data_IF_384340611533
#
_entry.id   IF_384340611533
#
_cell.length_a   1.000
_cell.length_b   1.000
_cell.length_c   1.000
_cell.angle_alpha   90.00
_cell.angle_beta   90.00
_cell.angle_gamma   90.00
#
_symmetry.space_group_name_H-M   'P 1'
#
loop_
_entity.id
_entity.type
_entity.pdbx_description
1 polymer ?
#
# COMPACT_ATOMS: atom_id res chain seq x y z
N UNK A 1 -15.63 -23.07 -14.75
CA UNK A 1 -16.37 -22.10 -15.26
C UNK A 1 -15.58 -20.74 -15.09
N UNK A 2 -14.55 -20.12 -15.58
CA UNK A 2 -14.03 -19.37 -15.73
C UNK A 2 -14.40 -18.10 -15.67
N UNK A 3 -15.23 -17.51 -15.08
CA UNK A 3 -15.84 -16.28 -14.59
C UNK A 3 -14.58 -15.13 -14.99
N UNK A 4 -14.70 -15.02 -16.24
CA UNK A 4 -13.39 -13.65 -16.37
C UNK A 4 -14.17 -12.36 -15.55
N UNK A 5 -13.74 -11.86 -14.91
CA UNK A 5 -13.62 -10.45 -14.25
C UNK A 5 -14.04 -9.43 -15.36
N UNK A 6 -15.04 -9.42 -16.35
CA UNK A 6 -15.47 -8.08 -17.13
C UNK A 6 -15.79 -7.47 -16.36
N UNK A 7 -15.23 -6.00 -16.79
CA UNK A 7 -15.29 -4.34 -16.22
C UNK A 7 -15.21 -3.65 -14.96
N UNK A 8 -14.30 -4.07 -14.08
CA UNK A 8 -13.91 -3.97 -12.74
C UNK A 8 -12.81 -2.46 -13.18
N UNK A 9 -13.41 -1.05 -13.45
CA UNK A 9 -12.48 -0.04 -13.91
C UNK A 9 -11.96 -0.08 -12.23
N UNK A 10 -11.22 1.44 -12.70
CA UNK A 10 -10.03 1.78 -11.28
C UNK A 10 -11.46 2.68 -10.83
N UNK A 11 -11.15 3.03 -9.36
CA UNK A 11 -12.17 3.39 -8.61
C UNK A 11 -12.41 5.00 -8.83
N UNK A 12 -13.42 5.48 -8.85
CA UNK A 12 -14.07 6.78 -9.18
C UNK A 12 -13.27 7.86 -8.41
N UNK A 13 -12.44 8.62 -9.18
CA UNK A 13 -11.35 9.91 -8.88
C UNK A 13 -9.99 9.35 -8.37
N UNK A 14 -9.37 10.05 -8.24
CA UNK A 14 -7.91 9.80 -8.11
C UNK A 14 -8.12 9.88 -6.99
N UNK A 15 -6.53 9.32 -6.01
CA UNK A 15 -7.08 9.31 -4.06
C UNK A 15 -6.14 10.72 -3.83
N UNK A 16 -5.98 11.26 -2.75
CA UNK A 16 -5.14 12.17 -2.64
C UNK A 16 -4.17 11.66 -1.79
N UNK A 17 -3.43 10.42 -1.50
CA UNK A 17 -2.97 9.63 -1.15
C UNK A 17 -1.32 10.00 -0.74
N UNK A 18 -0.91 10.36 -1.86
CA UNK A 18 0.52 10.67 -1.68
C UNK A 18 0.64 12.21 -1.04
N UNK A 19 -0.62 12.99 -1.49
CA UNK A 19 -0.59 14.47 -0.71
C UNK A 19 -0.81 14.27 0.46
N UNK A 20 -1.24 13.70 0.92
CA UNK A 20 -1.75 13.16 2.14
C UNK A 20 -0.72 12.55 3.06
N UNK A 21 0.71 11.77 2.76
CA UNK A 21 1.76 11.45 2.83
C UNK A 21 2.72 11.99 3.09
N UNK A 22 2.27 13.09 2.12
CA UNK A 22 3.59 14.39 2.37
C UNK A 22 3.19 15.14 3.57
N UNK A 23 2.25 15.65 3.34
CA UNK A 23 1.79 16.34 4.40
C UNK A 23 1.57 16.21 5.85
N UNK A 24 1.11 14.39 6.19
CA UNK A 24 1.14 14.14 7.18
C UNK A 24 2.46 13.94 8.13
N UNK A 25 3.67 14.43 7.18
CA UNK A 25 5.15 14.01 7.47
C UNK A 25 6.05 15.58 7.40
N UNK A 26 5.54 16.29 6.93
CA UNK A 26 5.76 17.93 6.34
C UNK A 26 7.23 17.31 5.70
N UNK A 27 7.21 16.23 4.68
CA UNK A 27 8.12 16.25 3.36
C UNK A 27 7.98 17.96 2.72
N UNK A 28 7.22 18.64 2.77
CA UNK A 28 7.06 19.32 1.68
C UNK A 28 8.49 21.08 2.50
N UNK A 29 8.53 20.60 3.74
CA UNK A 29 9.15 21.55 4.23
C UNK A 29 10.64 20.23 4.26
N UNK A 30 10.54 19.89 3.59
CA UNK A 30 12.10 19.34 3.67
C UNK A 30 12.66 19.21 2.22
N UNK A 31 11.72 20.03 1.30
CA UNK A 31 11.66 19.73 -0.08
C UNK A 31 11.31 18.99 -1.11
N UNK A 32 10.32 17.72 -0.51
CA UNK A 32 10.10 16.91 -1.30
C UNK A 32 9.62 17.58 -2.91
N UNK A 33 10.25 16.47 -3.68
CA UNK A 33 9.49 16.85 -5.09
C UNK A 33 9.00 15.93 -6.03
N UNK A 34 9.42 14.46 -5.46
CA UNK A 34 8.73 13.67 -6.16
C UNK A 34 9.34 11.90 -5.64
N UNK A 35 8.36 10.59 -5.80
CA UNK A 35 8.78 9.31 -4.89
C UNK A 35 9.71 8.96 -6.07
N UNK A 36 10.70 8.27 -5.37
CA UNK A 36 11.76 7.65 -5.97
C UNK A 36 11.23 5.84 -6.12
N UNK A 37 10.96 5.38 -7.20
CA UNK A 37 11.00 3.51 -7.07
C UNK A 37 12.14 3.01 -8.26
N UNK A 38 12.53 1.98 -7.51
CA UNK A 38 13.04 0.69 -8.18
C UNK A 38 12.18 -0.52 -8.78
N UNK A 39 12.62 -0.63 -9.88
CA UNK A 39 11.64 -1.62 -10.81
C UNK A 39 10.71 -2.63 -9.68
N UNK A 40 11.12 -3.52 -9.06
CA UNK A 40 10.81 -4.22 -7.84
C UNK A 40 10.05 -3.70 -6.66
N UNK A 41 9.88 -2.74 -6.65
CA UNK A 41 9.06 -1.99 -5.84
C UNK A 41 7.77 -1.72 -6.25
N UNK A 42 7.52 -1.76 -7.65
CA UNK A 42 6.63 -1.75 -8.11
C UNK A 42 4.74 -2.40 -8.61
N UNK A 43 3.85 -2.48 -8.62
CA UNK A 43 3.04 -3.00 -9.40
C UNK A 43 3.17 -4.44 -9.81
N UNK A 44 3.26 -5.40 -9.64
CA UNK A 44 3.53 -6.80 -10.63
C UNK A 44 4.93 -7.08 -10.61
N UNK A 45 5.88 -6.40 -9.68
CA UNK A 45 7.18 -6.29 -9.91
C UNK A 45 7.06 -8.15 -9.60
N UNK A 46 8.47 -9.14 -10.36
CA UNK A 46 8.88 -9.94 -10.11
C UNK A 46 9.98 -10.32 -9.45
N UNK A 47 10.79 -9.25 -9.26
CA UNK A 47 11.92 -9.30 -8.47
C UNK A 47 11.89 -8.59 -7.20
N UNK A 48 12.76 -8.52 -5.98
CA UNK A 48 13.26 -7.88 -4.95
C UNK A 48 14.06 -6.41 -4.95
N UNK A 49 13.43 -5.48 -4.92
CA UNK A 49 14.34 -4.30 -4.78
C UNK A 49 15.34 -4.02 -3.95
N UNK A 50 14.93 -4.91 -2.92
CA UNK A 50 16.11 -5.39 -1.76
C UNK A 50 17.05 -6.24 -1.24
N UNK A 51 16.71 -7.06 -2.55
CA UNK A 51 17.90 -8.06 -2.51
C UNK A 51 18.46 -8.61 -4.01
N UNK A 52 19.73 -8.16 -4.24
CA UNK A 52 19.76 -8.07 -5.84
C UNK A 52 19.57 -9.45 -6.43
N UNK A 53 19.58 -9.92 -7.76
CA UNK A 53 19.19 -10.95 -8.11
C UNK A 53 18.03 -12.04 -7.84
N UNK A 54 17.18 -11.81 -6.69
CA UNK A 54 16.27 -12.49 -5.93
C UNK A 54 15.04 -11.89 -6.39
N UNK A 55 14.33 -13.25 -7.09
CA UNK A 55 12.85 -12.49 -7.32
C UNK A 55 12.30 -13.28 -6.15
N UNK A 56 10.44 -13.02 -6.21
CA UNK A 56 9.32 -13.10 -5.37
C UNK A 56 8.81 -14.32 -5.85
N UNK A 57 7.95 -15.14 -4.87
CA UNK A 57 7.39 -16.01 -4.90
C UNK A 57 5.93 -16.26 -5.87
N UNK A 58 5.61 -14.74 -5.95
CA UNK A 58 4.57 -14.51 -6.11
C UNK A 58 4.68 -12.52 -7.15
N UNK A 59 4.00 -12.47 -7.97
CA UNK A 59 3.84 -10.95 -8.58
C UNK A 59 3.70 -10.12 -7.68
N UNK A 60 4.15 -8.77 -7.34
CA UNK A 60 4.11 -7.77 -6.08
C UNK A 60 2.46 -7.38 -6.17
N UNK A 61 1.86 -8.07 -4.59
CA UNK A 61 0.79 -7.48 -4.81
C UNK A 61 0.15 -5.77 -4.77
N UNK A 62 1.13 -5.08 -4.89
CA UNK A 62 1.03 -3.36 -4.60
C UNK A 62 2.24 -2.92 -5.17
N UNK A 63 2.51 -1.45 -4.27
CA UNK A 63 3.67 -0.75 -4.36
C UNK A 63 4.48 -0.68 -2.92
N UNK A 64 5.38 -0.63 -2.99
CA UNK A 64 6.63 0.01 -1.79
C UNK A 64 6.94 1.44 -2.11
N UNK A 65 6.67 2.39 -0.74
CA UNK A 65 6.91 3.28 -0.80
C UNK A 65 8.07 3.61 0.29
N UNK A 66 9.34 4.33 -0.05
CA UNK A 66 10.02 4.47 0.84
C UNK A 66 11.09 5.61 0.80
N UNK A 67 11.34 6.11 -0.67
CA UNK A 67 12.20 6.97 -1.07
C UNK A 67 11.59 8.28 -1.50
N UNK A 68 11.83 9.69 -1.53
CA UNK A 68 11.41 10.70 -2.31
C UNK A 68 13.04 11.28 -2.73
N UNK A 69 12.84 12.16 -3.94
CA UNK A 69 14.35 13.46 -4.18
C UNK A 69 13.22 14.22 -3.88
N UNK A 70 14.46 15.41 -3.14
CA UNK A 70 14.23 16.95 -3.23
C UNK A 70 14.19 17.74 -4.02
N UNK A 71 13.85 19.15 -3.96
CA UNK A 71 14.59 19.74 -5.32
C UNK A 71 15.53 20.11 -5.59
N UNK A 72 16.76 19.33 -4.96
CA UNK A 72 18.42 19.56 -5.09
C UNK A 72 18.37 18.34 -5.92
N UNK A 73 17.13 17.04 -6.07
CA UNK A 73 17.95 16.07 -6.48
C UNK A 73 18.31 14.80 -5.24
N UNK A 74 18.55 15.28 -4.24
CA UNK A 74 18.86 14.17 -3.14
C UNK A 74 17.93 13.24 -2.86
N UNK A 75 18.37 11.77 -2.54
CA UNK A 75 17.50 11.02 -1.83
C UNK A 75 17.44 11.05 -0.53
N UNK A 76 16.36 10.85 -0.08
CA UNK A 76 15.33 10.70 1.15
C UNK A 76 15.03 9.14 1.38
N UNK A 77 15.28 8.47 2.38
CA UNK A 77 14.31 7.51 2.68
C UNK A 77 13.24 7.89 3.78
N UNK A 78 12.09 7.39 4.01
CA UNK A 78 11.26 7.26 4.66
C UNK A 78 11.88 6.20 6.16
N UNK A 79 11.44 6.29 7.32
CA UNK A 79 11.80 5.78 8.60
C UNK A 79 10.63 5.20 9.09
N UNK A 80 10.80 4.57 10.49
CA UNK A 80 9.65 4.06 11.49
C UNK A 80 8.87 4.76 11.99
N UNK A 81 9.04 6.59 11.77
CA UNK A 81 8.28 7.50 12.16
C UNK A 81 7.46 8.08 11.29
N UNK A 82 7.28 7.50 10.02
CA UNK A 82 6.28 7.91 9.05
C UNK A 82 5.25 7.47 9.05
N UNK A 83 4.19 8.79 9.60
CA UNK A 83 2.78 8.40 9.42
C UNK A 83 2.16 7.96 8.30
N UNK A 84 0.91 7.17 8.60
CA UNK A 84 0.38 6.78 7.21
C UNK A 84 -0.89 6.86 7.26
N UNK A 85 -1.18 7.76 6.34
CA UNK A 85 -2.95 8.15 6.49
C UNK A 85 -3.88 7.47 5.65
N UNK A 86 -5.04 7.23 6.17
CA UNK A 86 -5.87 7.07 5.38
C UNK A 86 -6.53 7.38 4.10
N UNK A 87 -6.54 6.16 2.69
CA UNK A 87 -6.59 6.73 1.40
C UNK A 87 -7.81 7.52 0.85
N UNK A 88 -9.20 6.28 1.75
CA UNK A 88 -10.64 7.05 1.66
C UNK A 88 -10.94 6.82 2.82
N UNK A 89 -11.72 7.07 3.06
CA UNK A 89 -12.96 7.10 3.83
C UNK A 89 -13.74 5.80 4.12
N UNK A 90 -13.38 4.55 5.20
CA UNK A 90 -13.82 3.19 5.20
C UNK A 90 -13.35 2.40 6.84
N UNK A 91 -13.89 1.41 6.93
CA UNK A 91 -13.87 0.92 8.35
C UNK A 91 -12.29 -0.12 8.06
N UNK A 92 -11.76 -0.35 8.99
CA UNK A 92 -11.27 -1.39 9.48
C UNK A 92 -11.68 -2.55 10.09
N UNK A 93 -11.53 -3.31 8.98
CA UNK A 93 -12.04 -4.99 9.25
C UNK A 93 -11.17 -5.87 9.40
N UNK A 94 -10.22 -5.75 9.21
CA UNK A 94 -8.92 -7.18 9.69
C UNK A 94 -7.22 -5.99 10.47
N UNK A 95 -6.87 -6.67 10.96
CA UNK A 95 -5.66 -6.36 11.13
C UNK A 95 -5.00 -7.69 11.38
N UNK A 96 -3.62 -7.69 10.68
CA UNK A 96 -2.97 -8.80 11.05
C UNK A 96 -1.38 -8.77 10.84
N UNK A 97 -0.74 -9.73 11.75
CA UNK A 97 0.72 -9.89 11.57
C UNK A 97 1.31 -9.93 10.53
N UNK A 98 2.29 -9.14 9.97
CA UNK A 98 2.93 -9.21 8.30
C UNK A 98 4.54 -9.86 9.17
N UNK A 99 5.39 -9.85 7.74
CA UNK A 99 7.07 -10.39 8.36
C UNK A 99 7.66 -9.21 8.98
N UNK A 100 7.61 -7.65 8.65
CA UNK A 100 7.87 -6.39 8.87
C UNK A 100 7.01 -6.08 10.79
N UNK A 101 5.66 -6.12 10.32
CA UNK A 101 5.02 -5.50 10.91
C UNK A 101 3.69 -6.19 11.83
N UNK A 102 2.62 -5.32 11.10
CA UNK A 102 0.77 -5.49 11.06
C UNK A 102 0.65 -4.91 9.70
N UNK A 103 -0.58 -5.85 9.12
CA UNK A 103 -1.12 -5.86 8.02
C UNK A 103 -2.63 -5.12 8.06
N UNK A 104 -3.07 -3.62 7.58
CA UNK A 104 -4.26 -3.04 8.14
C UNK A 104 -4.55 -3.08 6.82
N UNK A 105 -6.30 -3.65 7.28
CA UNK A 105 -7.10 -3.75 5.64
C UNK A 105 -8.48 -3.17 6.49
N UNK A 106 -8.96 -2.48 5.35
CA UNK A 106 -9.85 -1.00 5.39
C UNK A 106 -10.78 -1.69 4.15
N UNK A 107 -11.87 -1.73 4.36
CA UNK A 107 -12.91 -1.42 3.23
C UNK A 107 -13.73 -0.68 3.00
N UNK A 108 -13.74 0.23 2.14
CA UNK A 108 -14.19 1.68 1.53
C UNK A 108 -15.84 0.89 0.92
N UNK A 109 -17.16 1.86 1.00
CA UNK A 109 -18.21 1.73 0.48
C UNK A 109 -18.18 2.14 -0.57
N UNK A 110 -17.02 1.82 -1.13
CA UNK A 110 -17.09 2.05 -3.42
C UNK A 110 -17.15 0.97 -3.55
N UNK A 111 -17.83 0.97 -4.74
CA UNK A 111 -18.09 -0.49 -5.62
C UNK A 111 -17.58 -0.71 -6.88
N UNK A 112 -17.59 -1.78 -7.53
CA UNK A 112 -17.30 -2.14 -8.79
C UNK A 112 -18.68 -2.27 -9.69
N UNK A 113 -18.67 -2.31 -10.82
CA UNK A 113 -20.22 -2.88 -11.73
C UNK A 113 -20.48 -4.26 -11.45
N UNK A 114 -19.25 -5.15 -10.73
CA UNK A 114 -19.85 -6.41 -10.27
C UNK A 114 -20.24 -6.66 -9.11
N UNK A 115 -20.27 -5.76 -8.60
CA UNK A 115 -20.79 -5.54 -6.85
C UNK A 115 -19.39 -5.53 -5.43
N UNK A 116 -18.42 -6.18 -6.46
CA UNK A 116 -16.93 -6.28 -5.27
C UNK A 116 -16.77 -4.57 -4.77
N UNK A 117 -15.97 -5.07 -3.61
CA UNK A 117 -16.11 -3.81 -2.48
C UNK A 117 -14.41 -3.69 -2.92
N UNK A 118 -14.43 -2.43 -2.69
CA UNK A 118 -13.11 -1.50 -2.87
C UNK A 118 -12.18 -1.51 -1.60
N UNK A 119 -11.11 -2.47 -1.14
CA UNK A 119 -10.19 -2.47 -0.09
C UNK A 119 -9.04 -1.66 -0.34
N UNK A 120 -8.17 -1.10 0.91
CA UNK A 120 -6.86 -0.65 0.47
C UNK A 120 -5.97 -1.54 1.93
N UNK A 121 -5.31 -2.26 1.65
CA UNK A 121 -4.71 -2.94 2.49
C UNK A 121 -2.90 -2.17 2.67
N UNK A 122 -2.61 -1.69 4.08
CA UNK A 122 -1.40 -1.11 4.51
C UNK A 122 -0.57 -1.96 4.92
N UNK A 123 0.17 -2.42 4.47
CA UNK A 123 1.65 -3.80 4.71
C UNK A 123 2.36 -2.80 5.67
N UNK A 124 3.48 -3.54 6.51
CA UNK A 124 4.27 -3.21 6.92
C UNK A 124 4.35 -1.95 8.04
N UNK A 125 3.13 -1.80 9.04
CA UNK A 125 2.73 -1.10 9.74
C UNK A 125 2.80 -1.27 11.11
N UNK A 126 2.91 -0.04 11.84
CA UNK A 126 2.60 -0.28 13.32
C UNK A 126 1.54 0.60 13.84
N UNK A 127 0.15 -0.08 13.82
CA UNK A 127 -0.78 0.58 14.02
C UNK A 127 -1.10 1.57 15.65
N UNK A 128 -1.48 2.67 15.09
CA UNK A 128 -1.81 3.35 16.28
C UNK A 128 -2.95 3.11 17.10
N UNK A 129 -2.67 3.17 18.72
CA UNK A 129 -3.37 2.58 19.35
C UNK A 129 -4.97 2.74 19.66
N UNK A 130 -5.59 3.31 18.47
CA UNK A 130 -7.17 3.75 18.66
C UNK A 130 -7.36 3.16 17.15
N UNK A 131 -6.93 2.21 16.50
CA UNK A 131 -6.61 1.80 15.65
C UNK A 131 -7.53 0.44 15.56
N UNK A 132 -8.71 -0.18 15.47
CA UNK A 132 -9.27 -0.88 16.00
C UNK A 132 -10.18 -1.39 14.91
N UNK A 133 -10.57 -3.03 14.93
CA UNK A 133 -11.76 -3.71 14.41
C UNK A 133 -13.03 -2.95 14.44
N UNK A 134 -13.98 -2.65 13.54
CA UNK A 134 -15.09 -1.38 13.21
C UNK A 134 -15.25 -0.75 13.39
N UNK A 135 -13.72 0.14 13.26
CA UNK A 135 -13.35 1.86 13.76
C UNK A 135 -13.84 2.28 11.88
N UNK A 136 -14.50 2.96 11.84
CA UNK A 136 -15.17 4.02 10.82
C UNK A 136 -13.74 4.90 11.03
N UNK A 137 -13.38 5.26 9.84
CA UNK A 137 -12.03 6.97 9.57
C UNK A 137 -12.43 7.47 8.20
N UNK A 138 -12.18 8.88 8.80
CA UNK A 138 -12.08 9.10 7.46
C UNK A 138 -11.31 9.73 6.22
N UNK A 139 -10.90 9.79 5.23
CA UNK A 139 -9.51 9.77 4.37
C UNK A 139 -8.86 10.92 4.89
N UNK A 140 -7.45 10.42 5.38
CA UNK A 140 -6.31 11.53 5.73
C UNK A 140 -6.05 11.41 7.02
N UNK A 141 -7.21 10.70 7.93
CA UNK A 141 -6.39 9.96 9.64
C UNK A 141 -5.71 9.08 9.12
N UNK A 142 -4.43 9.44 10.12
CA UNK A 142 -3.41 8.68 10.33
C UNK A 142 -3.44 7.47 11.16
N UNK A 143 -3.12 6.30 10.70
CA UNK A 143 -3.57 4.83 10.82
C UNK A 143 -2.41 4.19 11.57
N UNK A 144 -1.44 4.35 10.95
CA UNK A 144 -0.45 3.81 11.51
C UNK A 144 1.07 4.96 11.56
N UNK A 145 1.98 4.30 11.84
CA UNK A 145 3.72 4.45 11.49
C UNK A 145 4.43 3.66 10.71
N UNK A 146 5.01 3.35 9.54
CA UNK A 146 5.91 2.37 9.12
C UNK A 146 6.42 1.46 10.43
N UNK A 147 6.51 0.07 10.34
CA UNK A 147 7.03 -0.90 11.07
C UNK A 147 8.56 -0.70 11.07
N UNK A 148 8.95 -0.66 12.38
CA UNK A 148 10.62 -0.85 12.27
C UNK A 148 11.24 -2.33 11.71
N UNK A 149 11.76 -2.57 11.40
CA UNK A 149 12.68 -3.43 11.34
C UNK A 149 13.44 -4.55 12.22
N UNK A 150 13.14 -3.72 13.34
CA UNK A 150 13.15 -4.74 14.99
C UNK A 150 14.68 -5.18 14.67
N UNK A 151 14.93 -6.34 15.71
CA UNK A 151 16.29 -6.91 15.49
C UNK A 151 16.09 -8.16 14.32
N UNK A 152 15.41 -8.25 13.83
CA UNK A 152 15.45 -9.30 12.41
C UNK A 152 16.57 -8.94 11.34
N UNK A 153 17.37 -9.98 11.12
CA UNK A 153 18.42 -9.84 10.28
C UNK A 153 18.01 -9.52 8.48
N UNK A 154 17.14 -8.95 8.60
CA UNK A 154 16.38 -8.50 7.13
C UNK A 154 17.02 -7.62 6.68
N UNK A 155 17.89 -7.68 5.78
CA UNK A 155 18.11 -6.03 5.15
C UNK A 155 17.34 -5.34 4.36
N UNK A 156 15.97 -5.38 5.24
CA UNK A 156 14.92 -4.94 4.30
C UNK A 156 14.96 -3.71 4.89
N UNK A 157 14.82 -2.31 4.22
CA UNK A 157 14.69 -0.95 4.44
C UNK A 157 13.43 -0.32 4.95
N UNK A 158 12.77 -0.01 5.96
CA UNK A 158 11.47 0.28 6.57
C UNK A 158 10.75 0.48 5.40
N UNK A 159 9.59 0.70 5.10
CA UNK A 159 8.85 1.16 3.51
C UNK A 159 7.67 0.85 4.34
N UNK A 160 6.51 1.70 3.33
CA UNK A 160 5.24 1.43 3.36
C UNK A 160 4.65 0.26 2.71
N UNK A 161 4.11 -1.13 2.43
CA UNK A 161 3.37 -1.56 1.53
C UNK A 161 1.91 -1.11 1.69
N UNK A 162 1.75 -0.98 -0.10
CA UNK A 162 0.30 -0.52 -0.21
C UNK A 162 -0.19 -1.44 -1.32
N UNK A 163 -1.12 -2.18 -1.15
CA UNK A 163 -2.42 -3.04 -2.27
C UNK A 163 -3.88 -1.99 -1.91
N UNK A 164 -4.47 -2.14 -3.69
CA UNK A 164 -5.68 -1.50 -3.64
C UNK A 164 -6.44 -2.62 -4.38
N UNK A 165 -7.75 -2.92 -4.00
CA UNK A 165 -8.34 -4.11 -4.68
C UNK A 165 -9.55 -4.05 -4.20
N UNK A 166 -10.21 -4.41 -5.64
CA UNK A 166 -11.55 -4.97 -5.68
C UNK A 166 -12.10 -6.74 -4.94
N UNK A 167 -12.43 -6.59 -3.91
CA UNK A 167 -12.61 -7.90 -2.93
C UNK A 167 -14.39 -8.60 -2.94
N UNK A 168 -14.77 -9.77 -3.76
CA UNK A 168 -15.97 -9.86 -3.58
C UNK A 168 -16.44 -9.84 -2.39
N UNK A 169 -18.03 -9.89 -1.91
CA UNK A 169 -18.59 -9.88 -0.51
C UNK A 169 -18.08 -11.51 -0.38
N UNK A 170 -18.38 -12.38 -0.94
CA UNK A 170 -18.22 -13.76 -0.89
C UNK A 170 -16.76 -13.86 0.41
N UNK A 171 -15.63 -13.08 -0.01
CA UNK A 171 -14.84 -13.48 1.04
C UNK A 171 -15.15 -12.88 2.68
N UNK A 172 -14.94 -13.93 2.94
CA UNK A 172 -14.79 -13.13 4.43
C UNK A 172 -13.94 -12.49 5.08
N UNK A 173 -14.08 -11.44 6.00
CA UNK A 173 -12.89 -10.41 6.21
C UNK A 173 -11.76 -11.26 7.02
N UNK A 174 -12.13 -12.68 7.53
CA UNK A 174 -11.48 -13.77 8.62
C UNK A 174 -10.41 -14.01 7.56
N UNK A 175 -10.51 -13.96 6.61
CA UNK A 175 -10.17 -14.47 5.06
C UNK A 175 -9.00 -13.80 4.60
N UNK A 176 -8.88 -12.44 4.85
CA UNK A 176 -8.11 -11.69 4.16
C UNK A 176 -7.05 -12.00 4.81
N UNK A 177 -5.95 -12.17 3.74
CA UNK A 177 -4.37 -11.70 3.95
C UNK A 177 -3.77 -12.16 3.20
N UNK A 178 -2.77 -12.01 2.82
CA UNK A 178 -1.51 -11.57 1.46
C UNK A 178 -1.86 -12.72 0.54
N UNK A 179 -1.81 -14.24 1.26
CA UNK A 179 -2.16 -15.16 0.27
C UNK A 179 -3.29 -15.21 -0.62
N UNK A 180 -4.32 -15.31 0.33
CA UNK A 180 -5.88 -15.40 -0.59
C UNK A 180 -6.20 -14.03 -1.66
N UNK A 181 -5.43 -12.52 -1.41
CA UNK A 181 -5.99 -11.62 -2.40
C UNK A 181 -4.79 -11.92 -3.53
N UNK A 182 -3.37 -12.97 -3.63
CA UNK A 182 -2.82 -12.67 -4.68
C UNK A 182 -3.32 -14.32 -5.45
N UNK A 183 -4.26 -15.28 -4.81
CA UNK A 183 -5.22 -16.17 -5.95
C UNK A 183 -5.48 -15.51 -7.10
N UNK A 184 -5.21 -15.70 -7.86
CA UNK A 184 -6.40 -15.29 -9.65
C UNK A 184 -8.08 -15.99 -9.14
N UNK A 185 -8.69 -14.73 -9.26
CA UNK A 185 -10.38 -14.76 -8.90
C UNK A 185 -10.46 -14.60 -7.53
N UNK A 186 -9.94 -14.70 -6.89
CA UNK A 186 -10.22 -13.98 -5.09
C UNK A 186 -10.47 -12.99 -5.36
N UNK A 187 -9.00 -11.95 -5.54
CA UNK A 187 -9.56 -10.14 -5.69
C UNK A 187 -9.11 -9.64 -7.00
N UNK A 188 -9.25 -8.65 -7.78
CA UNK A 188 -8.76 -7.96 -8.68
C UNK A 188 -8.04 -6.73 -7.98
N UNK A 189 -6.53 -7.39 -7.71
CA UNK A 189 -5.25 -6.06 -7.83
C UNK A 189 -5.30 -4.98 -8.41
N UNK A 190 -5.38 -3.86 -7.72
CA UNK A 190 -4.95 -2.51 -8.64
C UNK A 190 -3.44 -1.98 -8.57
N UNK A 191 -3.11 -1.52 -10.13
CA UNK A 191 -2.09 -0.71 -9.88
C UNK A 191 -1.92 0.63 -8.65
N UNK A 192 -1.61 0.58 -7.73
CA UNK A 192 -2.18 1.79 -6.75
C UNK A 192 -1.48 3.06 -7.70
N UNK A 193 -0.22 3.21 -8.39
CA UNK A 193 0.11 4.57 -8.85
C UNK A 193 -0.61 5.18 -10.27
N UNK A 194 -2.21 3.80 -10.70
CA UNK A 194 -3.38 4.43 -11.62
C UNK A 194 -4.18 5.29 -10.51
N UNK A 195 -4.21 5.17 -9.51
CA UNK A 195 -5.45 5.56 -8.26
C UNK A 195 -4.77 7.06 -7.81
N UNK A 196 -3.44 6.64 -7.17
CA UNK A 196 -3.01 7.85 -6.22
C UNK A 196 -2.60 8.90 -7.32
N UNK A 197 -2.48 10.14 -7.24
CA UNK A 197 -2.23 11.28 -7.97
C UNK A 197 -0.48 11.57 -6.88
N UNK A 198 0.05 11.41 -8.02
CA UNK A 198 1.83 11.68 -7.23
C UNK A 198 2.76 11.79 -8.55
N UNK A 199 3.76 12.80 -8.10
CA UNK A 199 4.84 12.70 -9.46
C UNK A 199 6.00 11.61 -8.85
N UNK A 200 6.85 11.06 -9.69
CA UNK A 200 7.56 9.59 -9.35
C UNK A 200 8.58 9.71 -10.72
N UNK A 201 9.86 8.83 -10.03
CA UNK A 201 10.52 8.74 -11.39
C UNK A 201 10.71 7.09 -10.72
N UNK A 202 10.84 6.02 -12.11
CA UNK A 202 11.35 5.20 -12.19
C UNK A 202 13.15 4.58 -11.94
N UNK A 203 13.69 4.50 -11.09
CA UNK A 203 15.48 4.44 -11.46
C UNK A 203 15.52 3.03 -11.41
N UNK A 204 16.55 2.78 -12.46
CA UNK A 204 17.57 1.27 -11.98
C UNK A 204 18.48 1.52 -11.06
N UNK A 205 18.77 0.45 -10.50
CA UNK A 205 19.74 -0.47 -9.45
C UNK A 205 20.91 0.43 -9.94
N UNK A 206 21.70 0.91 -9.21
CA UNK A 206 22.86 1.84 -9.84
C UNK A 206 23.74 0.36 -9.81
#
# INVERSE_FOLDING_TARGET
MNHAFAGSGLPPGQADFSERLIRCNGLERLGFERWIFYPGMLFKAEDLWWAEGRRRSSPHEGLDICIYADCEGQYHSLDKSTKVPLTYEGEIVKIDDDFLGKSIYVSHSIRDTAGNQLHTIYGHTSPCDEVRLGKALTGGDVIATIAGVGNRKASIPPHLHISIAWIPKSIPYERLNWETISVPGNAILLDPLQIMDCKYTVVKHA
#
